data_IF_663020138000
#
_entry.id   IF_663020138000
#
_cell.length_a   1.000
_cell.length_b   1.000
_cell.length_c   1.000
_cell.angle_alpha   90.00
_cell.angle_beta   90.00
_cell.angle_gamma   90.00
#
_symmetry.space_group_name_H-M   'P 1'
#
loop_
_entity.id
_entity.type
_entity.pdbx_description
1 polymer ?
#
# COMPACT_ATOMS: atom_id res chain seq x y z
N UNK A 1 -3.86 -5.69 -8.35
CA UNK A 1 -3.00 -6.62 -8.23
C UNK A 1 -3.12 -7.59 -6.95
N UNK A 2 -1.83 -8.79 -7.03
CA UNK A 2 -2.21 -10.01 -6.23
C UNK A 2 -1.01 -10.70 -6.07
N UNK A 3 -0.27 -11.52 -5.11
CA UNK A 3 0.93 -11.61 -4.54
C UNK A 3 0.35 -12.85 -3.49
N UNK A 4 1.09 -13.55 -3.56
CA UNK A 4 1.51 -14.67 -2.02
C UNK A 4 2.72 -14.09 -1.52
N UNK A 5 1.85 -14.61 0.46
CA UNK A 5 2.95 -14.71 1.32
C UNK A 5 3.76 -15.86 1.64
N UNK A 6 3.00 -17.04 1.31
CA UNK A 6 4.04 -17.88 0.76
C UNK A 6 3.91 -18.35 -0.77
N UNK A 7 5.00 -18.98 -0.50
CA UNK A 7 5.69 -19.24 -2.11
C UNK A 7 4.85 -20.89 -2.51
N UNK A 8 4.44 -20.56 -3.73
CA UNK A 8 3.15 -21.32 -4.68
C UNK A 8 3.70 -22.81 -5.26
N UNK A 9 4.87 -23.33 -4.61
CA UNK A 9 5.34 -24.57 -4.43
C UNK A 9 5.01 -25.01 -2.75
N UNK A 10 4.62 -24.19 -2.13
CA UNK A 10 4.16 -25.03 -0.71
C UNK A 10 2.62 -25.30 -0.52
N UNK A 11 2.12 -26.43 0.10
CA UNK A 11 1.02 -26.69 0.25
C UNK A 11 -0.33 -25.69 1.09
N UNK A 12 0.78 -24.42 2.06
CA UNK A 12 0.47 -23.61 2.46
C UNK A 12 0.12 -22.17 2.04
N UNK A 13 0.37 -22.15 0.66
CA UNK A 13 0.20 -21.04 -0.28
C UNK A 13 -1.01 -20.39 -0.27
N UNK A 14 -1.11 -19.02 -0.24
CA UNK A 14 -2.02 -18.40 -0.66
C UNK A 14 -2.27 -17.85 -2.19
N UNK A 15 -1.45 -18.09 -2.58
CA UNK A 15 -1.06 -17.59 -4.20
C UNK A 15 -2.68 -17.97 -4.81
N UNK A 16 -3.22 -18.85 -4.94
CA UNK A 16 -3.97 -19.38 -5.83
C UNK A 16 -5.60 -18.93 -5.17
N UNK A 17 -5.41 -18.69 -3.73
CA UNK A 17 -7.10 -18.08 -3.45
C UNK A 17 -6.91 -16.37 -3.71
N UNK A 18 -5.70 -16.28 -3.38
CA UNK A 18 -5.70 -14.52 -3.48
C UNK A 18 -5.78 -14.38 -5.21
N UNK A 19 -4.86 -15.11 -5.78
CA UNK A 19 -5.65 -15.15 -7.95
C UNK A 19 -7.50 -14.89 -7.95
N UNK A 20 -7.69 -16.29 -7.26
CA UNK A 20 -9.25 -16.27 -7.22
C UNK A 20 -10.05 -15.33 -7.34
N UNK A 21 -9.93 -15.42 -5.63
CA UNK A 21 -10.51 -14.07 -5.02
C UNK A 21 -10.59 -12.56 -6.30
N UNK A 22 -9.11 -12.42 -6.86
CA UNK A 22 -8.81 -11.10 -7.36
C UNK A 22 -9.61 -10.88 -8.81
N UNK A 23 -9.82 -12.14 -9.89
CA UNK A 23 -10.27 -12.46 -10.59
C UNK A 23 -11.81 -12.18 -10.46
N UNK A 24 -12.73 -12.89 -9.50
CA UNK A 24 -14.09 -12.74 -9.08
C UNK A 24 -14.49 -11.24 -8.75
N UNK A 25 -13.48 -10.56 -8.65
CA UNK A 25 -13.76 -8.96 -8.06
C UNK A 25 -13.50 -8.30 -9.04
N UNK A 26 -12.37 -8.18 -10.13
CA UNK A 26 -12.39 -7.84 -11.32
C UNK A 26 -13.71 -7.83 -12.28
N UNK A 27 -14.06 -9.04 -12.33
CA UNK A 27 -15.27 -9.78 -13.51
C UNK A 27 -16.63 -9.23 -12.28
N UNK A 28 -16.85 -9.19 -11.71
CA UNK A 28 -18.15 -8.83 -10.58
C UNK A 28 -18.15 -7.26 -10.13
N UNK A 29 -17.32 -5.93 -10.69
CA UNK A 29 -17.17 -4.93 -9.82
C UNK A 29 -17.25 -3.85 -11.11
N UNK A 30 -17.52 -2.78 -11.05
CA UNK A 30 -17.14 -1.44 -11.83
C UNK A 30 -15.78 -0.72 -11.14
N UNK A 31 -14.98 -1.31 -10.47
CA UNK A 31 -13.98 -0.87 -10.11
C UNK A 31 -12.85 -0.34 -11.24
N UNK A 32 -12.60 0.93 -10.96
CA UNK A 32 -11.79 1.89 -11.74
C UNK A 32 -10.60 2.28 -10.97
N UNK A 33 -9.90 1.16 -10.12
CA UNK A 33 -8.61 1.64 -10.09
C UNK A 33 -7.65 0.81 -9.50
N UNK A 34 -6.27 0.81 -8.61
CA UNK A 34 -5.98 0.18 -8.32
C UNK A 34 -5.95 -0.58 -7.19
N UNK A 35 -6.30 -1.79 -7.03
CA UNK A 35 -6.38 -2.63 -5.75
C UNK A 35 -5.15 -3.64 -5.39
N UNK A 36 -5.16 -3.91 -3.99
CA UNK A 36 -4.02 -5.13 -3.57
C UNK A 36 -5.12 -6.10 -3.19
N UNK A 37 -5.08 -6.82 -3.50
CA UNK A 37 -6.40 -8.91 -3.13
C UNK A 37 -4.78 -9.24 -2.57
N UNK A 38 -5.09 -9.73 -1.23
CA UNK A 38 -4.46 -10.72 -0.06
C UNK A 38 -5.66 -11.37 0.70
N UNK A 39 -5.15 -11.93 1.62
CA UNK A 39 -5.80 -13.08 2.79
C UNK A 39 -6.19 -12.01 3.45
N UNK A 40 -7.44 -11.53 4.49
CA UNK A 40 -8.13 -10.91 5.19
C UNK A 40 -7.26 -11.52 6.45
N UNK A 41 -7.01 -12.39 6.86
CA UNK A 41 -6.71 -13.31 8.15
C UNK A 41 -5.44 -14.59 7.33
N UNK A 42 -5.21 -15.18 8.80
CA UNK A 42 -4.16 -16.14 8.40
C UNK A 42 -4.74 -17.78 8.00
N UNK A 43 -6.55 -17.60 8.15
CA UNK A 43 -7.22 -18.49 7.52
C UNK A 43 -7.48 -18.52 5.58
N UNK A 44 -8.25 -19.35 5.42
CA UNK A 44 -8.24 -19.68 4.39
C UNK A 44 -9.89 -19.32 3.84
N UNK A 45 -10.67 -17.97 4.80
CA UNK A 45 -11.92 -17.31 4.67
C UNK A 45 -12.15 -16.82 3.95
N UNK A 46 -11.13 -15.55 3.40
CA UNK A 46 -11.94 -14.65 2.92
C UNK A 46 -10.52 -14.06 2.49
N UNK A 47 -10.56 -13.15 0.90
CA UNK A 47 -9.95 -12.29 0.72
C UNK A 47 -10.30 -10.59 0.86
N UNK A 48 -9.45 -9.70 1.25
CA UNK A 48 -10.19 -8.61 1.16
C UNK A 48 -9.06 -7.73 -0.04
N UNK A 49 -9.99 -7.21 -1.03
CA UNK A 49 -9.63 -6.13 -1.59
C UNK A 49 -9.10 -4.33 -0.93
N UNK A 50 -7.44 -4.50 -1.13
CA UNK A 50 -7.37 -2.82 -0.42
C UNK A 50 -7.05 -1.87 -1.08
N UNK A 51 -7.29 -0.51 -1.00
CA UNK A 51 -7.00 0.75 -2.07
C UNK A 51 -5.39 0.45 -2.04
N UNK A 52 -4.60 0.78 -2.91
CA UNK A 52 -3.42 0.72 -3.77
C UNK A 52 -2.80 1.63 -3.05
N UNK A 53 -3.04 2.88 -2.68
CA UNK A 53 -2.53 4.56 -2.52
C UNK A 53 -2.43 3.90 -0.80
N UNK A 54 -3.45 3.28 -0.27
CA UNK A 54 -3.55 3.19 1.51
C UNK A 54 -3.03 1.83 2.24
N UNK A 55 -2.37 1.12 0.94
CA UNK A 55 -1.74 -0.42 1.85
C UNK A 55 -0.38 -0.26 2.03
N UNK A 56 -0.13 -1.21 3.13
CA UNK A 56 1.14 -0.96 4.29
C UNK A 56 1.60 -2.67 3.93
N UNK A 57 2.44 -3.41 3.45
CA UNK A 57 2.82 -4.65 4.41
C UNK A 57 3.38 -4.84 5.60
N UNK A 58 2.63 -4.83 6.68
CA UNK A 58 3.49 -4.68 8.16
C UNK A 58 3.94 -5.99 8.52
N UNK A 59 4.04 -7.18 8.02
CA UNK A 59 4.32 -8.44 7.93
C UNK A 59 5.72 -8.99 6.68
N UNK A 60 6.34 -9.76 7.35
CA UNK A 60 7.07 -10.44 6.12
C UNK A 60 6.91 -11.89 5.33
N UNK A 61 5.75 -12.63 6.62
CA UNK A 61 5.53 -14.02 6.17
C UNK A 61 4.29 -14.63 6.29
N UNK A 62 3.37 -13.78 7.17
CA UNK A 62 1.74 -13.55 7.64
C UNK A 62 1.22 -13.62 6.55
N UNK A 63 -0.23 -14.65 5.54
CA UNK A 63 -0.86 -14.04 4.80
C UNK A 63 -1.75 -12.92 4.71
N UNK A 64 -1.99 -12.56 5.83
CA UNK A 64 -2.98 -11.17 6.45
C UNK A 64 -1.78 -10.00 6.42
N UNK A 65 -0.36 -10.03 6.00
CA UNK A 65 0.56 -8.86 6.31
C UNK A 65 0.20 -8.32 5.56
N UNK A 66 -0.93 -7.39 4.39
CA UNK A 66 -1.04 -6.50 3.92
C UNK A 66 -2.47 -5.75 5.25
N UNK A 67 -2.27 -4.29 4.94
CA UNK A 67 -3.31 -3.49 5.65
C UNK A 67 -3.08 -2.46 5.16
N UNK A 68 -4.66 -2.29 5.36
CA UNK A 68 -5.06 -0.57 5.24
C UNK A 68 -4.57 0.61 6.11
N UNK A 69 -4.23 1.50 5.61
CA UNK A 69 -3.95 2.77 6.70
C UNK A 69 -4.85 3.76 6.60
N UNK A 70 -5.43 4.26 7.60
CA UNK A 70 -7.01 5.16 7.63
C UNK A 70 -7.89 5.41 6.71
N UNK A 71 -8.19 3.53 6.78
CA UNK A 71 -9.36 3.67 5.56
C UNK A 71 -10.00 2.02 5.64
N UNK A 72 -10.83 1.86 5.34
CA UNK A 72 -11.14 -0.05 5.53
C UNK A 72 -10.88 -0.14 4.10
N UNK A 73 -11.01 -1.60 3.99
CA UNK A 73 -10.74 -2.29 2.83
C UNK A 73 -12.01 -2.00 1.81
N UNK A 74 -11.67 -1.85 0.37
CA UNK A 74 -12.54 -1.68 -0.61
C UNK A 74 -13.84 -2.90 -0.55
N UNK A 75 -13.37 -4.12 -0.51
CA UNK A 75 -14.40 -5.41 -0.46
C UNK A 75 -13.71 -6.04 0.08
N UNK A 76 -14.39 -7.59 0.47
CA UNK A 76 -14.10 -8.62 1.27
C UNK A 76 -14.56 -9.50 0.34
N UNK A 77 -14.18 -10.85 0.06
CA UNK A 77 -14.44 -11.89 -1.07
C UNK A 77 -14.39 -13.04 -0.05
N UNK A 78 -15.62 -13.99 0.11
CA UNK A 78 -15.77 -15.20 0.64
C UNK A 78 -15.24 -16.21 -0.31
N UNK A 79 -13.95 -17.13 0.19
CA UNK A 79 -13.21 -17.82 -0.58
C UNK A 79 -13.81 -19.10 -0.89
N UNK A 80 -14.80 -19.11 -0.45
CA UNK A 80 -15.84 -20.54 -0.64
C UNK A 80 -17.22 -20.20 -1.78
N UNK A 81 -17.99 -19.42 -1.03
CA UNK A 81 -18.95 -18.59 -1.99
C UNK A 81 -19.20 -17.90 -2.80
N UNK A 82 -17.65 -16.89 -2.99
CA UNK A 82 -17.42 -16.13 -3.33
C UNK A 82 -18.35 -15.23 -3.60
N UNK A 83 -18.80 -14.70 -3.07
CA UNK A 83 -19.75 -13.51 -2.74
C UNK A 83 -18.59 -11.98 -2.40
N UNK A 84 -18.80 -11.13 -2.85
CA UNK A 84 -18.70 -10.14 -2.45
C UNK A 84 -18.90 -9.22 -1.47
N UNK A 85 -18.66 -8.60 -0.60
CA UNK A 85 -19.10 -7.68 0.47
C UNK A 85 -18.59 -6.63 0.15
N UNK A 86 -19.04 -5.40 -0.61
CA UNK A 86 -18.33 -4.02 -0.40
C UNK A 86 -18.29 -3.65 0.97
N UNK A 87 -17.01 -3.15 1.09
CA UNK A 87 -16.79 -2.34 2.76
C UNK A 87 -16.96 -1.01 2.92
N UNK A 88 -16.46 -0.37 1.70
CA UNK A 88 -15.92 1.24 1.40
C UNK A 88 -16.43 1.71 0.05
N UNK A 89 -16.99 2.98 0.03
CA UNK A 89 -17.14 3.35 -1.07
C UNK A 89 -15.46 3.55 -2.38
N UNK A 90 -15.94 3.15 -3.32
CA UNK A 90 -14.55 2.98 -3.67
C UNK A 90 -14.84 4.08 -5.34
N UNK A 91 -13.72 4.55 -6.44
CA UNK A 91 -13.87 4.94 -7.78
C UNK A 91 -14.64 4.08 -9.02
N UNK A 92 -15.02 3.92 -9.61
CA UNK A 92 -16.04 3.24 -10.19
C UNK A 92 -15.11 3.70 -12.09
N UNK A 93 -15.28 2.49 -12.63
CA UNK A 93 -14.40 2.62 -14.09
C UNK A 93 -14.75 4.09 -14.76
N UNK A 94 -13.75 4.79 -15.55
CA UNK A 94 -14.08 5.59 -16.46
C UNK A 94 -12.57 5.46 -17.61
N UNK A 95 -13.06 6.37 -18.78
CA UNK A 95 -12.27 6.03 -19.77
C UNK A 95 -10.61 6.16 -19.53
N UNK A 96 -9.87 5.31 -19.93
CA UNK A 96 -8.19 5.36 -19.59
C UNK A 96 -7.92 6.40 -20.37
N UNK A 97 -6.99 7.79 -19.44
CA UNK A 97 -6.70 8.30 -19.83
C UNK A 97 -4.98 8.46 -19.74
N UNK A 98 -4.41 7.60 -20.61
CA UNK A 98 -2.72 7.31 -20.03
C UNK A 98 -1.73 8.75 -20.24
N UNK A 99 -0.91 8.89 -19.22
CA UNK A 99 -0.22 9.81 -18.90
C UNK A 99 1.20 9.07 -18.47
N UNK A 100 1.73 8.71 -19.37
CA UNK A 100 3.24 7.85 -19.52
C UNK A 100 3.96 8.78 -18.99
N UNK A 101 4.34 10.33 -18.59
CA UNK A 101 5.33 10.26 -18.09
C UNK A 101 5.59 10.01 -16.40
N UNK A 102 6.55 10.21 -16.01
CA UNK A 102 6.71 9.86 -14.51
C UNK A 102 8.40 10.30 -14.68
N UNK A 103 8.55 11.24 -13.59
CA UNK A 103 9.92 11.78 -13.12
C UNK A 103 10.60 10.45 -11.83
N UNK A 104 11.79 9.74 -12.80
CA UNK A 104 12.46 8.83 -11.81
C UNK A 104 13.37 9.43 -10.35
N UNK A 105 13.51 10.83 -10.75
CA UNK A 105 14.40 11.34 -9.19
C UNK A 105 13.51 12.13 -8.24
N UNK A 106 12.76 11.38 -7.50
CA UNK A 106 12.06 11.67 -6.73
C UNK A 106 12.77 10.80 -5.52
N UNK A 107 13.56 11.42 -4.33
CA UNK A 107 13.41 10.79 -3.21
C UNK A 107 12.05 10.77 -2.35
N UNK A 108 12.44 9.62 -1.58
CA UNK A 108 11.49 9.08 0.16
C UNK A 108 12.24 9.58 0.93
N UNK A 109 11.82 10.80 1.91
CA UNK A 109 12.68 11.21 3.06
C UNK A 109 12.25 10.61 4.67
N UNK A 110 12.37 9.65 4.74
CA UNK A 110 11.66 9.13 6.19
C UNK A 110 12.16 10.12 7.57
N UNK A 111 11.27 10.80 8.37
CA UNK A 111 11.60 11.63 9.09
C UNK A 111 11.53 11.05 10.63
N UNK A 112 12.85 11.19 11.58
CA UNK A 112 12.38 10.39 12.76
C UNK A 112 13.75 11.11 13.19
N UNK A 113 13.57 10.87 15.03
CA UNK A 113 14.48 11.28 16.31
C UNK A 113 15.73 11.54 15.58
N UNK A 114 16.75 12.36 15.96
CA UNK A 114 17.84 12.82 15.64
C UNK A 114 18.48 12.64 14.30
N UNK A 115 17.70 13.23 13.45
CA UNK A 115 18.28 12.99 11.75
C UNK A 115 18.63 14.44 11.95
N UNK A 116 19.82 14.18 11.08
CA UNK A 116 21.14 15.46 10.81
C UNK A 116 20.24 15.94 9.81
N UNK A 117 21.06 17.35 9.23
CA UNK A 117 20.61 17.91 8.33
C UNK A 117 21.39 17.26 6.59
N UNK A 118 22.58 16.77 6.91
CA UNK A 118 23.26 16.39 5.66
C UNK A 118 22.44 14.71 5.21
N UNK A 119 21.21 14.41 5.45
CA UNK A 119 20.47 13.71 4.82
C UNK A 119 19.20 14.38 3.79
N UNK A 120 19.12 15.73 4.34
CA UNK A 120 18.75 16.28 3.11
C UNK A 120 19.69 16.81 2.29
N UNK A 121 20.85 17.22 2.12
CA UNK A 121 21.88 17.25 1.23
C UNK A 121 21.77 16.51 0.57
N UNK A 122 22.04 15.37 0.44
CA UNK A 122 21.64 14.23 0.07
C UNK A 122 21.10 13.92 -1.60
N UNK A 123 19.59 15.04 -1.34
CA UNK A 123 18.56 14.83 -2.12
C UNK A 123 19.11 16.06 -3.41
N UNK A 124 20.05 16.93 -2.65
CA UNK A 124 19.93 18.75 -3.78
C UNK A 124 19.76 18.16 -5.32
N UNK A 125 20.44 17.09 -5.71
CA UNK A 125 20.28 16.46 -7.33
C UNK A 125 19.22 15.80 -7.80
N UNK A 126 18.03 15.80 -6.80
CA UNK A 126 16.79 15.49 -7.06
C UNK A 126 15.38 16.11 -7.07
N UNK A 127 14.78 15.94 -8.26
CA UNK A 127 13.44 16.57 -9.08
C UNK A 127 12.42 17.18 -7.92
N UNK A 128 12.46 16.03 -7.26
CA UNK A 128 11.22 16.19 -6.28
C UNK A 128 11.72 15.18 -4.63
N UNK A 129 11.10 15.81 -3.36
CA UNK A 129 11.61 14.93 -2.27
C UNK A 129 9.83 14.49 -1.93
N UNK A 130 9.71 13.75 -1.27
CA UNK A 130 8.58 13.33 -0.47
C UNK A 130 8.79 13.38 0.96
N UNK A 131 8.48 13.68 1.89
CA UNK A 131 9.02 13.70 3.46
C UNK A 131 7.92 13.11 3.83
N UNK A 132 8.31 12.51 4.53
CA UNK A 132 7.46 11.38 5.21
C UNK A 132 7.37 11.82 6.64
N UNK A 133 6.79 12.72 7.36
CA UNK A 133 6.75 13.47 8.45
C UNK A 133 6.58 12.19 9.75
N UNK A 134 6.92 13.01 11.10
CA UNK A 134 5.98 12.04 12.07
C UNK A 134 4.89 11.89 12.26
N UNK A 135 3.28 11.56 12.93
CA UNK A 135 2.83 10.82 12.79
C UNK A 135 1.61 12.59 12.70
N UNK A 136 2.11 13.10 13.53
CA UNK A 136 1.37 14.41 12.87
C UNK A 136 1.86 15.29 12.41
N UNK A 137 3.12 14.70 11.33
CA UNK A 137 3.33 15.47 10.20
C UNK A 137 4.62 16.31 10.49
N UNK A 138 4.99 15.88 12.04
CA UNK A 138 6.08 17.10 12.09
C UNK A 138 7.39 16.43 11.64
N UNK A 139 8.49 17.68 11.17
CA UNK A 139 9.50 17.20 11.09
C UNK A 139 10.33 18.01 12.26
N UNK A 140 11.73 17.77 11.70
CA UNK A 140 12.87 18.37 12.81
C UNK A 140 13.04 20.05 12.40
N UNK A 141 12.69 20.99 12.94
CA UNK A 141 12.66 22.45 12.68
C UNK A 141 13.86 23.17 13.16
N UNK A 142 14.03 23.16 14.27
CA UNK A 142 15.40 23.82 15.21
C UNK A 142 16.08 22.85 15.97
N UNK A 143 17.26 22.68 16.20
CA UNK A 143 18.25 21.93 17.66
C UNK A 143 18.75 23.23 17.78
N UNK A 144 19.00 22.90 19.29
CA UNK A 144 20.03 23.95 19.87
C UNK A 144 21.28 23.94 19.46
N UNK A 145 21.82 23.17 18.95
CA UNK A 145 22.89 23.05 18.07
C UNK A 145 23.45 23.17 16.82
N UNK A 146 21.78 23.68 16.00
CA UNK A 146 22.01 23.95 14.29
C UNK A 146 22.12 22.83 13.93
N UNK A 147 22.46 21.66 14.58
CA UNK A 147 23.18 20.47 13.00
C UNK A 147 21.79 19.88 12.95
N UNK A 148 20.46 19.90 13.39
CA UNK A 148 19.60 18.91 12.74
C UNK A 148 18.15 20.16 12.39
N UNK A 149 18.20 21.15 12.56
CA UNK A 149 17.17 22.13 11.84
C UNK A 149 17.29 21.87 9.86
N UNK A 150 16.17 21.93 9.27
CA UNK A 150 15.75 22.12 8.49
C UNK A 150 15.39 23.61 8.21
N UNK A 151 15.57 24.10 7.60
CA UNK A 151 15.44 25.33 7.20
C UNK A 151 14.79 26.17 5.69
#
# INVERSE_FOLDING_TARGET
MVGSQKSSDRGSSDAGMNLICAAEFVSNSDFGGVGVCMHASAHDQSCNILPGTKTVKLHSSRRDAFKVVNEDSIASIDSKTRKITFCNSYRKQAPLKLKPKMEDKVGLLKVHVNMFSELFEFFKGYKGLVIEGTGLGHTPGQSPNKETAIH
#
